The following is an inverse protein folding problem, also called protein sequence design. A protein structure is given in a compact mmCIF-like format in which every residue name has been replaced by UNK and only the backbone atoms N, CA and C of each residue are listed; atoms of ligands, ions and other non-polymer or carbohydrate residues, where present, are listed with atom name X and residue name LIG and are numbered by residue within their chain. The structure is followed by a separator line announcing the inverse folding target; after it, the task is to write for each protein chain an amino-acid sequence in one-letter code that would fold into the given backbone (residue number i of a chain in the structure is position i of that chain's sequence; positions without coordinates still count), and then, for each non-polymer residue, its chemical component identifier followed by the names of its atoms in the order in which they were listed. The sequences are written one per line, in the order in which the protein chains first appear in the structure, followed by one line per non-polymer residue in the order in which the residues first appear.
data_IF_695682298099
#
_entry.id   IF_695682298099
#
_cell.length_a   1.000
_cell.length_b   1.000
_cell.length_c   1.000
_cell.angle_alpha   90.00
_cell.angle_beta   90.00
_cell.angle_gamma   90.00
#
_symmetry.space_group_name_H-M   'P 1'
#
loop_
_entity.id
_entity.type
_entity.pdbx_description
1 polymer ?
#
# COMPACT_ATOMS: atom_id res chain seq x y z
N UNK A 1 4.37 -24.19 -27.23
CA UNK A 1 5.50 -23.92 -26.90
C UNK A 1 6.07 -24.25 -25.75
N UNK A 2 7.10 -24.71 -25.20
CA UNK A 2 7.77 -25.31 -24.15
C UNK A 2 8.31 -24.06 -22.78
N UNK A 3 8.07 -24.30 -21.81
CA UNK A 3 8.25 -23.26 -20.97
C UNK A 3 8.90 -23.77 -19.61
N UNK A 4 10.20 -23.29 -19.16
CA UNK A 4 10.37 -23.81 -17.71
C UNK A 4 9.65 -23.52 -16.55
N UNK A 5 8.80 -24.11 -15.93
CA UNK A 5 8.23 -23.94 -15.13
C UNK A 5 8.34 -22.73 -13.43
N UNK A 6 9.54 -22.99 -13.24
CA UNK A 6 10.04 -22.35 -12.25
C UNK A 6 9.98 -20.23 -12.71
N UNK A 7 10.88 -20.39 -13.50
CA UNK A 7 10.63 -19.10 -14.63
C UNK A 7 9.31 -18.25 -14.51
N UNK A 8 8.54 -19.18 -15.45
CA UNK A 8 6.78 -18.99 -15.32
C UNK A 8 6.10 -18.58 -14.13
N UNK A 9 5.85 -19.26 -13.35
CA UNK A 9 5.81 -19.19 -11.85
C UNK A 9 5.92 -17.96 -11.38
N UNK A 10 7.43 -17.50 -11.22
CA UNK A 10 7.80 -16.18 -10.91
C UNK A 10 7.06 -15.40 -11.54
N UNK A 11 7.00 -15.15 -12.59
CA UNK A 11 6.29 -14.59 -13.29
C UNK A 11 4.66 -14.05 -12.93
N UNK A 12 3.96 -15.91 -13.17
CA UNK A 12 2.90 -15.48 -12.83
C UNK A 12 2.60 -15.26 -11.35
N UNK A 13 3.53 -15.21 -10.82
CA UNK A 13 3.03 -15.19 -8.70
C UNK A 13 3.01 -13.72 -8.85
N UNK A 14 4.09 -12.83 -9.81
CA UNK A 14 3.72 -11.16 -9.58
C UNK A 14 2.21 -11.00 -10.46
N UNK A 15 2.33 -11.59 -11.67
CA UNK A 15 0.83 -11.19 -12.33
C UNK A 15 -0.58 -11.38 -10.66
N UNK A 16 -0.46 -12.24 -10.37
CA UNK A 16 -1.10 -12.92 -8.65
C UNK A 16 -1.19 -11.63 -7.62
N UNK A 17 -0.37 -10.65 -7.54
CA UNK A 17 -0.33 -9.76 -7.00
C UNK A 17 -0.92 -8.60 -7.81
N UNK A 18 -0.93 -8.71 -8.98
CA UNK A 18 -1.26 -7.59 -9.34
C UNK A 18 -3.09 -8.05 -9.46
N UNK A 19 -3.47 -9.18 -9.88
CA UNK A 19 -4.87 -9.51 -9.62
C UNK A 19 -5.60 -9.40 -8.48
N UNK A 20 -4.33 -9.67 -7.16
CA UNK A 20 -4.99 -9.68 -6.24
C UNK A 20 -5.47 -8.39 -5.44
N UNK A 21 -4.31 -7.31 -6.11
CA UNK A 21 -4.88 -5.77 -5.98
C UNK A 21 -6.62 -5.38 -6.25
N UNK A 22 -7.18 -6.09 -7.38
CA UNK A 22 -8.84 -5.77 -7.65
C UNK A 22 -9.17 -7.47 -8.44
N UNK A 23 -9.06 -7.71 -7.10
CA UNK A 23 -10.13 -9.13 -7.52
C UNK A 23 -11.34 -8.99 -8.12
N UNK A 24 -11.93 -8.26 -7.85
CA UNK A 24 -13.53 -7.86 -8.70
C UNK A 24 -13.39 -7.08 -10.12
N UNK A 25 -12.33 -6.53 -10.40
CA UNK A 25 -12.32 -5.80 -11.84
C UNK A 25 -11.08 -6.89 -12.71
N UNK A 26 -10.26 -7.44 -12.40
CA UNK A 26 -9.36 -8.03 -13.30
C UNK A 26 -9.73 -9.52 -13.06
N UNK A 27 -10.11 -9.69 -14.56
CA UNK A 27 -11.14 -10.89 -14.85
C UNK A 27 -10.19 -12.12 -15.86
N UNK A 28 -9.06 -11.06 -16.65
CA UNK A 28 -8.25 -12.00 -17.31
C UNK A 28 -6.87 -11.63 -17.71
N UNK A 29 -6.34 -12.79 -17.75
CA UNK A 29 -4.91 -12.60 -18.85
C UNK A 29 -4.57 -12.78 -19.86
N UNK A 30 -3.73 -12.11 -20.56
CA UNK A 30 -3.21 -12.06 -21.71
C UNK A 30 -1.65 -12.46 -22.01
N UNK A 31 -1.38 -13.49 -22.79
CA UNK A 31 -0.58 -14.35 -22.70
C UNK A 31 -0.13 -13.84 -24.86
N UNK A 32 1.08 -13.54 -24.85
CA UNK A 32 1.64 -13.05 -26.37
C UNK A 32 2.96 -13.36 -26.14
N UNK A 33 3.36 -14.23 -27.13
CA UNK A 33 5.13 -14.63 -27.61
C UNK A 33 5.45 -14.33 -28.90
N UNK A 34 6.60 -13.62 -29.01
CA UNK A 34 6.54 -12.84 -30.37
C UNK A 34 7.96 -12.21 -30.19
N UNK A 35 9.06 -12.62 -31.28
CA UNK A 35 10.32 -11.80 -31.36
C UNK A 35 11.26 -12.55 -29.78
N UNK A 36 11.09 -13.77 -29.28
CA UNK A 36 11.60 -14.22 -28.49
C UNK A 36 11.27 -14.37 -27.36
N UNK A 37 10.19 -13.38 -27.15
CA UNK A 37 9.76 -12.59 -25.47
C UNK A 37 8.27 -12.99 -25.41
N UNK A 38 7.86 -13.68 -24.60
CA UNK A 38 6.71 -14.02 -23.87
C UNK A 38 6.10 -12.52 -23.18
N UNK A 39 5.02 -12.36 -23.16
CA UNK A 39 4.47 -11.30 -22.49
C UNK A 39 3.34 -11.68 -21.69
N UNK A 40 2.93 -11.58 -20.52
CA UNK A 40 1.91 -11.38 -19.22
C UNK A 40 1.43 -10.10 -19.16
N UNK A 41 0.03 -9.92 -19.46
CA UNK A 41 -0.50 -8.66 -19.08
C UNK A 41 -1.64 -8.82 -18.41
N UNK A 42 -2.20 -7.74 -17.62
CA UNK A 42 -3.64 -7.68 -16.82
C UNK A 42 -3.81 -6.70 -16.76
N UNK A 43 -4.84 -6.15 -16.94
CA UNK A 43 -5.69 -4.59 -16.81
C UNK A 43 -6.87 -4.77 -16.05
N UNK A 44 -7.31 -3.54 -15.17
CA UNK A 44 -8.98 -3.34 -14.99
C UNK A 44 -9.32 -1.68 -15.30
N UNK A 45 -8.55 -1.52 -16.48
CA UNK A 45 -8.93 -0.18 -17.17
C UNK A 45 -8.37 1.31 -15.94
N UNK A 46 -8.11 1.04 -15.15
CA UNK A 46 -7.60 1.66 -13.86
C UNK A 46 -5.88 1.87 -13.77
N UNK A 47 -5.49 0.40 -13.80
CA UNK A 47 -3.81 0.20 -14.03
C UNK A 47 -3.91 -0.70 -15.04
N UNK A 48 -3.12 -1.11 -15.60
CA UNK A 48 -2.10 -2.04 -16.55
C UNK A 48 -0.56 -2.65 -15.90
N UNK A 49 -0.71 -4.04 -16.08
CA UNK A 49 0.81 -4.08 -15.46
C UNK A 49 1.35 -5.20 -16.40
N UNK A 50 2.25 -5.01 -16.95
CA UNK A 50 2.99 -6.53 -18.07
C UNK A 50 4.08 -6.37 -17.65
N UNK A 51 4.48 -7.93 -17.52
CA UNK A 51 5.30 -8.43 -16.75
C UNK A 51 6.13 -9.55 -18.90
N UNK A 52 7.73 -9.22 -19.08
CA UNK A 52 8.19 -9.76 -19.95
C UNK A 52 9.17 -10.70 -19.58
N UNK A 53 9.41 -11.46 -20.47
CA UNK A 53 11.01 -12.90 -19.90
C UNK A 53 10.80 -13.48 -21.23
N UNK A 54 12.14 -14.09 -21.64
CA UNK A 54 12.97 -14.36 -22.57
C UNK A 54 12.60 -15.78 -22.96
N UNK A 55 12.36 -15.92 -24.71
CA UNK A 55 11.95 -17.16 -24.73
C UNK A 55 12.93 -17.80 -25.58
N UNK A 56 13.48 -18.99 -25.54
CA UNK A 56 14.53 -19.77 -26.12
C UNK A 56 14.07 -19.85 -27.83
N UNK A 57 12.69 -19.87 -28.10
CA UNK A 57 11.70 -20.14 -29.34
C UNK A 57 11.58 -19.17 -29.64
N UNK A 58 11.12 -18.50 -31.40
CA UNK A 58 10.36 -17.73 -31.92
C UNK A 58 9.53 -18.24 -32.43
N UNK A 59 8.46 -18.88 -31.36
CA UNK A 59 7.10 -19.30 -31.79
C UNK A 59 6.34 -17.53 -31.45
N UNK A 60 5.26 -17.91 -32.19
CA UNK A 60 3.92 -16.96 -31.94
C UNK A 60 2.74 -17.42 -31.83
N UNK A 61 2.04 -16.79 -30.28
CA UNK A 61 1.60 -17.21 -29.54
C UNK A 61 0.52 -16.27 -29.03
N UNK A 62 -0.72 -16.05 -29.07
CA UNK A 62 -1.73 -14.84 -28.16
C UNK A 62 -2.67 -16.04 -27.40
N UNK A 63 -2.96 -15.80 -26.46
CA UNK A 63 -4.01 -16.21 -25.27
C UNK A 63 -4.90 -15.29 -24.75
N UNK A 64 -5.94 -15.45 -24.67
CA UNK A 64 -6.56 -14.52 -23.33
C UNK A 64 -7.53 -15.31 -22.41
N UNK A 65 -7.15 -15.46 -21.06
CA UNK A 65 -7.74 -17.15 -20.87
C UNK A 65 -8.15 -16.28 -19.39
N UNK A 66 -9.08 -16.53 -18.07
CA UNK A 66 -9.69 -16.31 -16.81
C UNK A 66 -8.08 -16.04 -16.60
N UNK A 67 -7.57 -15.18 -15.66
CA UNK A 67 -6.74 -14.55 -14.86
C UNK A 67 -6.29 -15.94 -13.52
N UNK A 68 -7.75 -15.75 -13.11
CA UNK A 68 -7.52 -16.71 -11.60
C UNK A 68 -7.12 -18.10 -11.92
N UNK A 69 -8.19 -18.45 -12.53
CA UNK A 69 -7.98 -19.92 -13.32
C UNK A 69 -6.20 -20.44 -13.62
N UNK A 70 -6.39 -19.61 -15.12
CA UNK A 70 -4.50 -19.63 -15.63
C UNK A 70 -3.65 -19.76 -14.35
N UNK A 71 -3.15 -18.71 -13.24
CA UNK A 71 -2.45 -18.87 -12.52
C UNK A 71 -2.09 -19.07 -11.35
N UNK A 72 -3.03 -19.41 -10.98
CA UNK A 72 -3.23 -20.41 -9.78
C UNK A 72 -2.70 -22.38 -10.60
N UNK A 73 -3.64 -22.99 -11.84
CA UNK A 73 -3.21 -24.18 -12.75
C UNK A 73 -2.13 -24.00 -12.90
N UNK A 74 -0.93 -23.05 -12.85
CA UNK A 74 0.58 -23.01 -13.64
C UNK A 74 1.37 -22.88 -12.07
N UNK A 75 0.60 -21.95 -10.79
CA UNK A 75 1.21 -22.17 -9.62
C UNK A 75 1.62 -23.48 -8.92
N UNK A 76 0.48 -24.69 -9.63
CA UNK A 76 0.23 -25.74 -8.98
C UNK A 76 1.01 -26.81 -10.03
N UNK A 77 1.89 -26.79 -11.09
CA UNK A 77 2.64 -27.40 -11.41
C UNK A 77 3.67 -27.73 -11.10
N UNK A 78 4.02 -28.80 -10.75
CA UNK A 78 5.48 -29.95 -10.18
C UNK A 78 6.45 -30.13 -11.17
N UNK A 79 5.94 -30.36 -12.38
CA UNK A 79 6.86 -30.74 -13.51
C UNK A 79 7.87 -29.66 -14.36
N UNK A 80 9.30 -29.92 -14.37
CA UNK A 80 10.16 -28.64 -14.40
C UNK A 80 10.17 -27.62 -15.48
N UNK A 81 9.29 -28.21 -16.29
CA UNK A 81 8.35 -27.98 -17.84
C UNK A 81 6.83 -28.04 -17.79
N UNK A 82 6.76 -27.13 -18.57
CA UNK A 82 4.95 -27.28 -19.38
C UNK A 82 4.72 -26.52 -20.63
N UNK A 83 3.87 -27.31 -21.46
CA UNK A 83 3.45 -27.27 -22.91
C UNK A 83 2.23 -25.99 -23.06
N UNK A 84 2.29 -25.32 -23.78
CA UNK A 84 1.31 -23.90 -24.29
C UNK A 84 1.08 -24.50 -25.34
N UNK A 85 -0.22 -24.86 -25.52
CA UNK A 85 -0.76 -24.83 -27.19
C UNK A 85 -2.03 -24.36 -27.07
N UNK A 86 -2.65 -23.75 -29.00
CA UNK A 86 -3.96 -23.35 -29.16
C UNK A 86 -4.57 -23.88 -29.84
N UNK A 87 -5.67 -25.47 -29.76
CA UNK A 87 -6.03 -26.00 -30.67
C UNK A 87 -7.75 -25.74 -30.23
N UNK A 88 -8.63 -25.73 -31.38
CA UNK A 88 -10.26 -25.88 -31.25
C UNK A 88 -10.53 -24.66 -30.51
N UNK A 89 -10.01 -23.00 -30.07
CA UNK A 89 -10.41 -21.99 -29.28
C UNK A 89 -9.97 -22.44 -27.89
N UNK A 90 -9.49 -23.26 -27.51
CA UNK A 90 -8.81 -23.92 -26.10
C UNK A 90 -7.45 -23.52 -26.15
N UNK A 91 -6.28 -22.77 -25.18
CA UNK A 91 -5.37 -22.98 -25.03
C UNK A 91 -5.02 -24.60 -23.83
N UNK A 92 -4.32 -25.28 -24.58
CA UNK A 92 -3.62 -26.48 -23.79
C UNK A 92 -2.97 -26.11 -22.45
N UNK A 93 -2.57 -26.69 -21.39
CA UNK A 93 -1.62 -26.77 -20.63
C UNK A 93 -1.06 -28.16 -20.46
N UNK A 94 0.35 -28.55 -20.92
CA UNK A 94 0.44 -29.99 -20.98
C UNK A 94 1.88 -29.65 -19.87
N UNK A 95 1.57 -30.69 -18.64
CA UNK A 95 2.73 -30.94 -17.87
C UNK A 95 3.21 -31.87 -16.97
N UNK A 96 3.74 -32.81 -17.50
CA UNK A 96 4.08 -34.44 -17.45
C UNK A 96 2.94 -35.30 -18.33
N UNK A 97 1.81 -35.51 -17.73
CA UNK A 97 0.65 -36.57 -17.95
C UNK A 97 -0.66 -35.81 -17.92
N UNK A 98 0.08 -34.66 -17.48
CA UNK A 98 -1.03 -34.30 -17.05
C UNK A 98 -1.85 -33.39 -18.21
N UNK A 99 -3.39 -32.63 -18.77
CA UNK A 99 -3.14 -32.35 -19.83
C UNK A 99 -4.78 -31.08 -19.58
N UNK A 100 -4.40 -29.75 -19.76
CA UNK A 100 -5.82 -29.11 -18.92
C UNK A 100 -5.92 -28.46 -20.17
N UNK A 101 -7.75 -27.76 -20.27
CA UNK A 101 -8.09 -26.62 -21.57
C UNK A 101 -8.71 -26.13 -20.61
N UNK A 102 -8.03 -24.54 -21.16
CA UNK A 102 -8.56 -23.20 -20.47
C UNK A 102 -9.54 -22.74 -21.78
N UNK A 103 -10.46 -22.57 -21.95
CA UNK A 103 -11.43 -21.69 -23.16
C UNK A 103 -10.74 -20.05 -23.47
N UNK A 104 -10.34 -19.76 -24.86
CA UNK A 104 -10.18 -18.59 -25.19
C UNK A 104 -10.74 -17.42 -24.72
N UNK A 105 -11.10 -16.92 -24.79
CA UNK A 105 -11.93 -15.00 -24.31
C UNK A 105 -12.38 -14.46 -25.84
N UNK A 106 -13.12 -14.20 -25.99
CA UNK A 106 -13.34 -13.57 -27.53
C UNK A 106 -14.43 -12.64 -27.01
N UNK A 107 -14.30 -11.51 -27.79
CA UNK A 107 -15.42 -10.29 -28.00
C UNK A 107 -15.68 -10.01 -29.53
N UNK A 108 -16.81 -9.88 -29.92
CA UNK A 108 -17.13 -9.60 -31.10
C UNK A 108 -16.31 -10.57 -32.39
N UNK A 109 -16.25 -12.43 -31.96
CA UNK A 109 -15.98 -12.95 -32.91
C UNK A 109 -14.25 -12.80 -33.15
N UNK A 110 -13.79 -11.94 -32.66
CA UNK A 110 -12.06 -11.84 -32.34
C UNK A 110 -11.65 -11.90 -30.79
N UNK A 111 -10.39 -12.56 -30.82
CA UNK A 111 -9.76 -12.64 -29.83
C UNK A 111 -9.86 -11.53 -29.07
N UNK A 112 -9.44 -11.55 -27.83
CA UNK A 112 -10.02 -10.36 -26.61
C UNK A 112 -9.08 -9.38 -26.72
N UNK A 113 -8.46 -8.28 -26.76
CA UNK A 113 -7.79 -6.92 -26.76
C UNK A 113 -7.47 -6.52 -25.45
N UNK A 114 -6.78 -6.70 -24.11
CA UNK A 114 -6.91 -5.87 -23.09
C UNK A 114 -6.62 -4.31 -23.19
N UNK A 115 -7.28 -3.33 -23.12
CA UNK A 115 -6.86 -2.21 -23.19
C UNK A 115 -5.83 -1.82 -22.64
N UNK A 116 -4.62 -1.31 -23.11
CA UNK A 116 -3.66 -0.77 -23.07
C UNK A 116 -3.30 0.58 -21.98
N UNK A 117 -2.70 0.81 -21.11
CA UNK A 117 -2.57 2.01 -20.38
C UNK A 117 -0.91 2.73 -20.48
N UNK A 118 -0.85 3.83 -21.42
CA UNK A 118 0.29 4.32 -21.94
C UNK A 118 0.88 5.61 -21.60
N UNK A 119 2.01 5.87 -20.80
CA UNK A 119 1.84 7.27 -21.13
C UNK A 119 2.98 7.50 -22.57
N UNK A 120 2.79 8.97 -23.09
CA UNK A 120 3.17 9.09 -24.76
C UNK A 120 4.35 9.68 -23.90
N UNK A 121 5.64 9.46 -25.17
CA UNK A 121 6.42 10.50 -24.51
C UNK A 121 6.66 11.89 -24.75
N UNK A 122 5.87 12.42 -25.51
CA UNK A 122 5.55 13.92 -25.54
C UNK A 122 4.64 14.44 -24.40
N UNK A 123 3.94 13.75 -23.38
CA UNK A 123 3.41 13.88 -22.59
C UNK A 123 3.92 13.63 -20.83
N UNK A 124 5.39 13.24 -21.08
CA UNK A 124 6.36 13.48 -19.73
C UNK A 124 6.51 14.24 -19.73
N UNK A 125 6.09 14.66 -17.93
CA UNK A 125 6.35 15.96 -17.69
C UNK A 125 7.54 15.75 -16.50
N UNK A 126 7.79 14.62 -15.70
CA UNK A 126 8.80 14.09 -14.84
C UNK A 126 9.10 13.25 -15.13
N UNK A 127 10.44 12.61 -15.06
CA UNK A 127 10.74 10.97 -15.41
C UNK A 127 11.93 11.23 -13.82
N UNK A 128 11.84 10.24 -13.79
CA UNK A 128 13.10 9.63 -12.41
C UNK A 128 13.67 8.53 -12.02
N UNK A 129 14.62 8.01 -11.71
CA UNK A 129 14.42 6.90 -10.87
C UNK A 129 14.23 6.75 -9.73
N UNK A 130 13.64 5.89 -9.25
CA UNK A 130 12.75 5.88 -7.95
C UNK A 130 13.62 4.60 -7.32
N UNK A 131 14.37 4.99 -6.00
CA UNK A 131 14.57 3.85 -5.31
C UNK A 131 13.78 2.42 -4.64
N UNK A 132 14.16 1.67 -4.98
CA UNK A 132 13.32 0.60 -4.09
C UNK A 132 13.35 0.69 -2.75
N UNK A 133 14.28 1.11 -2.14
CA UNK A 133 13.60 1.65 -0.47
C UNK A 133 12.42 2.21 -0.46
N UNK A 134 12.33 3.21 -1.66
CA UNK A 134 11.25 4.68 -1.69
C UNK A 134 10.19 3.89 -1.75
N UNK A 135 10.16 2.60 -2.71
CA UNK A 135 9.23 2.18 -3.08
C UNK A 135 8.20 1.32 -2.02
N UNK A 136 8.96 0.47 -1.52
CA UNK A 136 9.08 -0.14 -0.12
C UNK A 136 8.57 0.46 1.35
N UNK A 137 9.32 1.91 0.81
CA UNK A 137 8.43 2.72 2.54
C UNK A 137 7.36 2.93 1.90
N UNK A 138 6.57 3.38 0.69
CA UNK A 138 5.60 3.76 0.52
C UNK A 138 4.15 2.91 1.37
N UNK A 139 4.98 1.59 0.82
CA UNK A 139 4.18 0.40 1.51
C UNK A 139 3.90 -0.15 3.02
N UNK A 140 4.96 0.46 3.94
CA UNK A 140 5.27 0.72 5.02
C UNK A 140 4.10 1.38 5.76
N UNK A 141 3.59 2.59 5.53
CA UNK A 141 2.91 3.97 5.30
C UNK A 141 1.38 3.17 6.16
N UNK A 142 0.70 2.95 7.03
CA UNK A 142 -0.25 2.39 7.98
C UNK A 142 -1.89 2.32 6.77
N UNK A 143 -2.01 1.27 6.23
CA UNK A 143 -2.84 1.07 4.90
C UNK A 143 -4.35 0.69 5.82
N UNK A 144 -4.06 -0.19 6.85
CA UNK A 144 -5.41 -0.50 7.20
C UNK A 144 -6.56 0.06 7.41
N UNK A 145 -6.34 1.45 7.98
CA UNK A 145 -7.72 2.36 8.08
C UNK A 145 -8.27 2.90 6.52
N UNK A 146 -7.71 3.26 5.44
CA UNK A 146 -7.75 3.66 4.39
C UNK A 146 -8.55 2.43 3.86
N UNK A 147 -8.21 0.81 4.39
CA UNK A 147 -9.21 -0.53 3.83
C UNK A 147 -10.62 -0.14 4.59
N UNK A 148 -10.80 0.44 5.57
CA UNK A 148 -11.84 0.35 6.30
C UNK A 148 -13.15 1.79 5.80
N UNK A 149 -12.18 2.94 4.87
CA UNK A 149 -12.87 4.04 4.75
C UNK A 149 -13.46 3.70 3.40
N UNK A 150 -14.31 2.89 3.44
CA UNK A 150 -15.21 2.35 2.12
C UNK A 150 -16.47 2.87 2.37
N UNK A 151 -16.71 3.27 3.68
CA UNK A 151 -18.06 3.92 3.93
C UNK A 151 -18.64 5.66 3.64
N UNK A 152 -19.28 5.74 3.31
CA UNK A 152 -19.88 6.46 2.36
C UNK A 152 -18.99 8.19 2.99
N UNK A 153 -19.31 8.00 4.26
CA UNK A 153 -18.87 9.32 5.37
C UNK A 153 -17.35 9.54 5.94
N UNK A 154 -16.52 9.01 5.18
CA UNK A 154 -15.08 9.16 5.52
C UNK A 154 -14.83 10.26 4.87
N UNK A 155 -13.93 11.08 5.53
CA UNK A 155 -13.34 12.28 5.09
C UNK A 155 -12.73 11.56 3.68
N UNK A 156 -12.72 12.22 2.40
CA UNK A 156 -11.98 12.08 0.91
C UNK A 156 -9.96 12.48 0.86
N UNK A 157 -9.89 12.73 1.67
CA UNK A 157 -8.67 12.48 1.92
C UNK A 157 -7.68 11.05 2.74
N UNK A 158 -8.76 10.35 3.08
CA UNK A 158 -8.46 9.44 4.04
C UNK A 158 -8.56 8.06 2.84
N UNK A 159 -9.25 8.44 1.82
CA UNK A 159 -8.69 7.35 0.63
C UNK A 159 -7.79 7.71 0.11
N UNK A 160 -6.71 8.26 -0.13
CA UNK A 160 -5.95 8.49 -0.69
C UNK A 160 -4.22 8.39 -0.31
N UNK A 161 -3.10 7.77 -0.67
CA UNK A 161 -1.38 7.49 -0.81
C UNK A 161 -1.42 9.34 -0.94
N UNK A 162 -1.23 10.27 -0.83
CA UNK A 162 -0.33 11.48 -0.79
C UNK A 162 1.01 11.01 -0.87
N UNK A 163 1.98 11.43 -2.49
CA UNK A 163 3.39 11.48 -2.65
C UNK A 163 3.66 12.57 -2.71
N UNK A 164 4.90 13.19 -2.58
CA UNK A 164 5.73 14.62 -2.53
C UNK A 164 7.03 13.95 -3.01
N UNK A 165 7.88 15.26 -3.45
CA UNK A 165 8.96 14.62 -3.17
C UNK A 165 9.21 14.79 -1.85
N UNK A 166 9.05 15.01 -0.72
CA UNK A 166 9.26 14.61 0.43
C UNK A 166 9.10 13.74 1.31
N UNK A 167 8.33 12.87 0.62
CA UNK A 167 7.15 11.75 1.55
C UNK A 167 6.28 11.73 1.11
N UNK A 168 5.73 10.27 1.71
CA UNK A 168 3.94 9.93 1.51
C UNK A 168 3.35 9.76 2.67
N UNK A 169 2.39 10.50 2.67
CA UNK A 169 1.22 11.18 3.17
C UNK A 169 0.04 10.62 3.74
N UNK A 170 -0.52 9.84 4.73
CA UNK A 170 -1.65 9.36 4.98
C UNK A 170 -2.56 10.15 5.79
N UNK A 171 -4.06 9.65 5.86
CA UNK A 171 -4.94 10.86 7.10
C UNK A 171 -6.22 10.05 7.37
N UNK A 172 -5.67 9.13 7.85
CA UNK A 172 -6.22 8.22 8.41
C UNK A 172 -7.14 8.72 10.00
N UNK A 173 -6.45 7.89 11.35
CA UNK A 173 -7.07 7.53 12.07
C UNK A 173 -6.48 8.89 13.05
N UNK A 174 -5.61 9.96 12.21
CA UNK A 174 -4.24 10.47 12.24
C UNK A 174 -3.71 10.97 11.27
N UNK A 175 -2.20 11.46 11.51
CA UNK A 175 -1.63 11.47 10.17
C UNK A 175 -0.42 10.20 10.32
N UNK A 176 0.11 9.89 8.93
CA UNK A 176 1.30 8.79 9.07
C UNK A 176 2.22 9.98 7.89
N UNK A 177 3.41 10.31 8.16
CA UNK A 177 4.62 10.65 7.44
C UNK A 177 5.44 9.73 7.08
N UNK A 178 5.77 9.36 5.98
CA UNK A 178 6.89 8.49 5.56
C UNK A 178 7.86 9.76 4.95
N UNK A 179 9.00 9.92 5.21
CA UNK A 179 9.71 11.16 4.89
C UNK A 179 11.30 10.13 3.67
N UNK A 180 10.79 10.86 2.66
CA UNK A 180 11.85 9.96 1.47
C UNK A 180 12.19 11.58 1.32
N UNK A 181 13.17 11.78 0.16
CA UNK A 181 13.91 12.90 -1.07
C UNK A 181 13.38 11.48 -2.54
N UNK A 182 12.83 12.65 -3.43
CA UNK A 182 12.71 12.86 -4.33
C UNK A 182 13.30 13.77 -5.55
N UNK A 183 14.29 13.82 -6.35
CA UNK A 183 15.14 14.34 -6.90
C UNK A 183 14.24 15.29 -8.00
N UNK A 184 13.13 15.02 -8.30
CA UNK A 184 12.36 16.00 -9.08
C UNK A 184 10.86 16.19 -8.10
N UNK A 185 10.09 17.56 -7.94
CA UNK A 185 8.32 17.83 -7.71
C UNK A 185 7.60 16.76 -8.55
N UNK A 186 7.14 16.02 -7.33
CA UNK A 186 6.38 14.81 -7.71
C UNK A 186 4.95 15.41 -6.90
N UNK A 187 3.52 15.15 -7.70
CA UNK A 187 2.14 14.84 -6.62
C UNK A 187 1.40 13.81 -6.62
N UNK A 188 1.29 12.92 -6.16
CA UNK A 188 0.59 11.59 -7.01
C UNK A 188 -0.28 11.58 -5.58
N UNK A 189 -1.45 10.86 -6.17
CA UNK A 189 -2.85 10.48 -5.55
C UNK A 189 -2.74 8.96 -5.44
N UNK A 190 -1.96 8.35 -4.58
CA UNK A 190 -2.06 6.71 -5.30
C UNK A 190 -3.46 5.83 -4.22
N UNK A 191 -4.44 5.33 -5.14
CA UNK A 191 -5.32 4.26 -3.98
C UNK A 191 -4.30 3.27 -3.70
N UNK A 192 -5.20 2.66 -2.63
CA UNK A 192 -4.34 1.48 -1.85
C UNK A 192 -3.84 0.34 -3.24
N UNK A 193 -4.84 0.22 -4.60
CA UNK A 193 -4.78 -1.06 -4.99
C UNK A 193 -3.49 -0.63 -6.18
N UNK A 194 -3.27 0.72 -6.46
CA UNK A 194 -1.92 1.10 -7.02
C UNK A 194 -0.43 1.35 -6.06
N UNK A 195 -1.06 1.43 -4.60
CA UNK A 195 0.03 1.09 -3.81
C UNK A 195 0.62 -0.24 -3.86
N UNK A 196 -0.29 -1.17 -3.64
CA UNK A 196 0.07 -2.91 -3.80
C UNK A 196 0.66 -2.63 -5.06
N UNK A 197 0.50 -2.54 -5.89
CA UNK A 197 1.42 -3.21 -7.17
C UNK A 197 2.83 -2.64 -6.60
N UNK A 198 3.42 -1.76 -5.89
CA UNK A 198 4.62 -1.15 -5.95
C UNK A 198 5.51 -2.82 -5.02
N UNK A 199 4.73 -3.97 -4.61
CA UNK A 199 5.18 -5.08 -4.34
C UNK A 199 6.06 -5.91 -5.48
N UNK A 200 5.59 -5.54 -6.64
CA UNK A 200 5.94 -6.15 -8.00
C UNK A 200 7.93 -5.46 -8.19
N UNK A 201 7.86 -4.61 -7.83
CA UNK A 201 9.29 -3.85 -7.81
C UNK A 201 10.17 -4.48 -6.57
N UNK A 202 11.06 -4.99 -6.89
CA UNK A 202 12.39 -5.61 -5.91
C UNK A 202 13.73 -5.25 -6.31
N UNK A 203 13.57 -4.41 -7.10
CA UNK A 203 14.49 -2.97 -7.67
C UNK A 203 14.46 -2.21 -7.35
N UNK A 204 15.16 -0.92 -8.10
CA UNK A 204 14.73 0.13 -8.88
C UNK A 204 13.82 0.44 -9.48
N UNK A 205 13.02 1.35 -9.85
CA UNK A 205 12.26 1.59 -10.84
C UNK A 205 12.23 3.11 -11.72
N UNK A 206 11.95 3.37 -12.53
CA UNK A 206 12.07 4.16 -13.51
C UNK A 206 10.63 4.64 -13.69
N UNK A 207 10.10 5.46 -12.79
CA UNK A 207 8.98 6.50 -13.08
C UNK A 207 9.14 7.41 -14.31
N UNK A 208 8.20 7.43 -15.14
CA UNK A 208 7.83 8.80 -15.65
C UNK A 208 5.64 9.03 -14.62
N UNK A 209 6.10 10.73 -15.19
CA UNK A 209 4.12 10.89 -14.74
C UNK A 209 4.18 12.13 -15.66
N UNK A 210 2.98 11.87 -16.01
CA UNK A 210 2.36 13.10 -17.14
C UNK A 210 0.63 12.83 -16.86
N UNK A 211 -0.29 13.78 -18.19
CA UNK A 211 -1.08 13.79 -18.42
C UNK A 211 -1.20 12.88 -19.77
N UNK A 212 -2.40 12.12 -19.92
CA UNK A 212 -2.95 11.77 -21.42
C UNK A 212 -4.27 12.63 -21.55
N UNK A 213 -5.28 12.60 -22.33
CA UNK A 213 -6.69 13.37 -22.86
C UNK A 213 -7.36 11.87 -22.30
N UNK A 214 -8.36 12.26 -21.82
CA UNK A 214 -9.44 11.21 -21.71
C UNK A 214 -10.83 12.36 -22.00
N UNK A 215 -11.28 11.81 -23.55
CA UNK A 215 -12.23 12.81 -23.62
C UNK A 215 -11.84 14.41 -23.88
N UNK A 216 -12.59 15.49 -23.32
CA UNK A 216 -12.30 16.71 -22.90
C UNK A 216 -11.51 17.25 -21.79
N UNK A 217 -10.79 16.29 -21.49
CA UNK A 217 -10.09 16.32 -19.68
C UNK A 217 -8.54 15.56 -19.90
N UNK A 218 -7.64 16.52 -18.84
CA UNK A 218 -6.63 15.45 -18.76
C UNK A 218 -6.52 14.50 -18.14
N UNK A 219 -5.95 13.56 -17.89
CA UNK A 219 -6.19 12.20 -16.39
C UNK A 219 -4.74 12.41 -16.86
N UNK A 220 -4.48 12.34 -15.32
CA UNK A 220 -2.76 11.94 -14.84
C UNK A 220 -2.74 10.49 -14.68
N UNK A 221 -1.23 10.12 -15.16
CA UNK A 221 -0.99 8.72 -15.47
C UNK A 221 0.29 8.49 -14.32
N UNK A 222 0.73 7.73 -13.87
CA UNK A 222 2.04 6.81 -13.28
C UNK A 222 2.58 5.99 -14.30
N UNK A 223 3.65 5.63 -14.90
CA UNK A 223 4.29 4.50 -15.01
C UNK A 223 5.38 4.02 -14.26
N UNK A 224 5.66 3.03 -14.38
CA UNK A 224 7.11 2.67 -13.50
C UNK A 224 7.36 1.62 -14.22
N UNK A 225 8.71 1.41 -14.68
CA UNK A 225 9.52 0.17 -14.81
C UNK A 225 10.49 -0.30 -14.02
N UNK A 226 11.07 -1.57 -14.12
CA UNK A 226 11.90 -1.83 -13.54
C UNK A 226 12.89 -3.08 -14.31
N UNK A 227 13.83 -2.66 -14.84
CA UNK A 227 15.00 -3.14 -16.23
C UNK A 227 13.91 -2.88 -17.18
N UNK A 228 14.13 -4.39 -17.67
CA UNK A 228 13.43 -4.70 -19.27
C UNK A 228 12.29 -5.54 -18.62
N UNK A 229 11.91 -5.90 -17.76
CA UNK A 229 11.19 -7.20 -17.41
C UNK A 229 9.59 -6.78 -16.59
N UNK A 230 9.42 -5.75 -16.02
CA UNK A 230 7.99 -5.13 -15.24
C UNK A 230 7.46 -3.66 -15.65
N UNK A 231 6.67 -3.74 -15.84
CA UNK A 231 5.91 -2.51 -16.77
C UNK A 231 4.49 -2.12 -15.93
N UNK A 232 4.17 -1.07 -14.95
CA UNK A 232 3.17 -0.74 -14.33
C UNK A 232 2.76 0.40 -15.29
N UNK A 233 1.54 0.35 -15.56
CA UNK A 233 0.79 2.13 -15.68
C UNK A 233 -0.17 2.21 -14.55
N UNK A 234 -0.38 3.23 -14.35
CA UNK A 234 -1.75 2.96 -13.68
C UNK A 234 -2.03 5.25 -13.78
N UNK A 235 -4.00 4.88 -14.00
CA UNK A 235 -4.91 6.01 -13.87
C UNK A 235 -4.69 6.57 -12.60
N UNK A 236 -4.26 7.52 -12.61
CA UNK A 236 -4.53 8.17 -10.73
C UNK A 236 -5.87 8.91 -10.78
N UNK A 237 -6.39 9.71 -9.81
CA UNK A 237 -7.44 10.39 -9.64
C UNK A 237 -6.59 12.02 -9.31
N UNK A 238 -7.01 13.00 -10.15
CA UNK A 238 -6.98 14.16 -10.37
C UNK A 238 -7.72 15.45 -10.01
N UNK A 239 -8.01 15.34 -8.52
CA UNK A 239 -9.00 16.22 -8.73
C UNK A 239 -8.09 17.41 -8.10
N UNK A 240 -7.39 18.78 -9.13
CA UNK A 240 -6.85 19.79 -8.30
C UNK A 240 -6.93 20.24 -7.23
N UNK A 241 -8.24 20.35 -6.79
CA UNK A 241 -8.92 20.67 -5.77
C UNK A 241 -8.94 20.28 -4.32
N UNK A 242 -8.91 18.81 -4.57
CA UNK A 242 -8.11 17.52 -3.49
C UNK A 242 -6.70 17.88 -3.66
N UNK A 243 -5.74 18.26 -4.27
CA UNK A 243 -4.58 18.31 -4.22
C UNK A 243 -4.14 19.38 -3.17
N UNK A 244 -5.46 20.53 -3.43
CA UNK A 244 -5.20 21.91 -3.15
C UNK A 244 -5.54 22.17 -1.40
N UNK A 245 -6.29 20.75 -1.44
CA UNK A 245 -7.13 20.54 0.25
C UNK A 245 -5.61 19.81 1.00
N UNK A 246 -5.15 19.42 -0.40
CA UNK A 246 -4.02 18.06 0.96
C UNK A 246 -2.71 19.27 1.04
N UNK A 247 -2.63 19.70 0.67
CA UNK A 247 -1.25 20.45 1.18
C UNK A 247 -1.21 21.39 2.09
N UNK A 248 -2.01 22.00 2.45
CA UNK A 248 -2.11 22.62 4.17
C UNK A 248 -1.97 21.31 5.13
N UNK A 249 -2.68 20.11 5.22
CA UNK A 249 -2.06 19.37 5.86
C UNK A 249 -0.92 18.76 5.80
N UNK A 250 -0.57 18.37 4.78
CA UNK A 250 0.56 18.07 4.81
C UNK A 250 1.94 18.94 5.00
N UNK A 251 1.66 19.82 5.10
CA UNK A 251 2.50 21.29 5.69
C UNK A 251 2.86 21.13 7.13
N UNK A 252 1.07 20.98 7.85
CA UNK A 252 1.12 20.70 8.89
C UNK A 252 1.69 19.90 9.29
N UNK A 253 1.45 18.39 8.84
CA UNK A 253 2.44 17.66 9.60
C UNK A 253 3.75 17.68 9.75
N UNK A 254 4.13 18.05 8.52
CA UNK A 254 6.02 18.29 8.18
C UNK A 254 6.39 19.10 9.32
N UNK A 255 5.48 19.98 10.00
CA UNK A 255 5.92 21.35 11.30
C UNK A 255 6.01 20.45 12.23
N UNK A 256 4.51 19.72 12.68
CA UNK A 256 4.57 19.32 14.07
C UNK A 256 5.54 18.20 14.61
N UNK A 257 6.08 17.20 13.01
CA UNK A 257 6.86 16.55 13.29
C UNK A 257 8.51 16.84 13.11
N UNK A 258 8.65 18.23 13.23
CA UNK A 258 9.99 19.05 13.46
C UNK A 258 9.94 20.24 14.40
N UNK A 259 8.57 19.88 15.43
CA UNK A 259 8.75 21.17 16.44
C UNK A 259 9.67 20.21 17.75
N UNK A 260 9.70 21.00 18.41
CA UNK A 260 10.56 20.88 19.88
C UNK A 260 9.56 20.02 20.89
N UNK A 261 9.50 19.16 21.53
CA UNK A 261 8.03 18.43 22.38
C UNK A 261 9.08 18.07 23.86
N UNK A 262 8.76 18.31 25.45
CA UNK A 262 8.77 18.41 26.12
C UNK A 262 9.14 17.09 26.66
N UNK A 263 8.94 16.15 26.20
CA UNK A 263 9.03 14.82 26.72
C UNK A 263 9.43 13.49 25.54
N UNK A 264 10.60 13.27 25.54
CA UNK A 264 10.67 11.86 24.34
C UNK A 264 10.87 10.81 25.17
N UNK A 265 10.13 10.01 24.91
CA UNK A 265 9.66 8.31 25.57
C UNK A 265 10.35 7.50 24.57
N UNK A 266 11.10 6.54 24.81
CA UNK A 266 11.61 5.41 24.34
C UNK A 266 10.87 4.47 24.22
N UNK A 267 10.15 3.54 23.90
CA UNK A 267 9.02 2.26 24.22
C UNK A 267 9.38 1.61 23.60
N UNK A 268 8.82 0.11 23.73
CA UNK A 268 8.73 -1.03 23.07
C UNK A 268 7.29 -0.68 22.52
N UNK A 269 7.34 -0.89 21.04
CA UNK A 269 5.49 -0.81 20.61
C UNK A 269 4.89 -2.40 20.70
N UNK A 270 5.52 -3.49 21.21
CA UNK A 270 4.63 -4.65 21.50
C UNK A 270 3.93 -4.91 23.02
N UNK A 271 4.57 -3.62 23.89
CA UNK A 271 4.84 -3.89 25.41
C UNK A 271 3.45 -3.20 25.65
N UNK A 272 3.41 -1.65 24.79
CA UNK A 272 2.45 -0.66 24.40
C UNK A 272 1.27 -1.23 23.92
N UNK A 273 1.12 -1.92 23.04
CA UNK A 273 0.05 -2.38 22.13
C UNK A 273 -0.66 -3.52 22.75
N UNK A 274 0.02 -4.15 23.83
CA UNK A 274 -0.12 -5.31 24.75
C UNK A 274 -1.34 -4.72 25.86
N UNK A 275 -0.41 -3.75 26.49
CA UNK A 275 -1.16 -2.89 27.51
C UNK A 275 -2.25 -2.21 26.95
N UNK A 276 -2.51 -1.68 25.93
CA UNK A 276 -3.55 -1.11 25.39
C UNK A 276 -4.97 -2.08 24.54
N UNK A 277 -4.08 -3.60 24.79
CA UNK A 277 -5.04 -4.45 24.31
C UNK A 277 -5.93 -5.10 25.45
N UNK A 278 -5.31 -5.11 26.66
CA UNK A 278 -6.05 -5.18 27.58
C UNK A 278 -6.90 -4.18 27.99
N UNK A 279 -6.26 -3.19 28.25
CA UNK A 279 -7.38 -2.26 28.87
C UNK A 279 -8.45 -2.41 27.60
N UNK A 280 -8.62 -2.44 26.06
CA UNK A 280 -9.35 -2.47 25.67
C UNK A 280 -10.45 -3.61 25.73
N UNK A 281 -10.47 -4.29 26.19
CA UNK A 281 -11.30 -5.79 26.83
C UNK A 281 -12.50 -5.00 27.85
N UNK A 282 -11.89 -4.37 29.01
CA UNK A 282 -12.77 -3.82 29.70
C UNK A 282 -13.42 -2.44 29.17
N UNK A 283 -13.40 -2.12 28.34
CA UNK A 283 -13.69 -0.81 27.94
C UNK A 283 -14.96 -1.34 26.47
N UNK A 284 -14.63 -2.18 26.01
CA UNK A 284 -15.75 -2.91 25.24
C UNK A 284 -16.88 -3.44 25.70
N UNK A 285 -17.80 -2.63 25.33
CA UNK A 285 -19.60 -3.00 25.84
C UNK A 285 -19.87 -4.32 25.07
N UNK A 286 -19.71 -5.58 26.11
CA UNK A 286 -19.61 -6.96 24.36
C UNK A 286 -21.05 -7.23 23.73
N UNK A 287 -22.04 -6.16 24.43
CA UNK A 287 -23.32 -6.03 23.50
C UNK A 287 -23.22 -4.98 22.39
N UNK A 288 -22.50 -4.47 22.12
CA UNK A 288 -22.55 -3.21 20.78
C UNK A 288 -22.23 -3.99 19.72
N UNK A 289 -23.28 -3.43 18.92
CA UNK A 289 -23.40 -4.26 17.41
C UNK A 289 -21.95 -3.18 16.89
N UNK A 290 -21.41 -2.47 17.09
CA UNK A 290 -20.22 -1.46 16.24
C UNK A 290 -19.46 -1.62 17.20
N UNK A 291 -17.97 -1.42 16.48
CA UNK A 291 -17.07 -1.22 17.82
C UNK A 291 -17.15 0.17 17.59
N UNK A 292 -16.47 0.90 19.14
CA UNK A 292 -16.63 2.37 18.78
C UNK A 292 -15.17 2.61 18.59
N UNK A 293 -15.40 3.80 17.91
CA UNK A 293 -14.27 4.75 16.94
C UNK A 293 -13.30 5.28 18.15
N UNK A 294 -14.09 5.66 19.49
CA UNK A 294 -13.69 6.54 20.08
C UNK A 294 -13.25 5.89 21.70
N UNK A 295 -12.31 5.30 22.14
CA UNK A 295 -12.15 5.29 23.40
C UNK A 295 -11.28 5.93 24.10
N UNK A 296 -11.34 6.78 25.08
CA UNK A 296 -10.51 8.24 25.45
C UNK A 296 -10.19 7.33 26.73
N UNK A 297 -8.52 7.50 27.26
CA UNK A 297 -7.87 6.80 28.18
C UNK A 297 -7.16 8.21 28.58
N UNK A 298 -6.79 8.59 29.92
CA UNK A 298 -5.44 9.04 30.43
C UNK A 298 -4.02 8.43 30.46
N UNK A 299 -3.35 9.51 30.05
CA UNK A 299 -1.95 8.69 30.25
C UNK A 299 -1.35 9.33 31.08
N UNK A 300 -0.63 9.23 32.34
CA UNK A 300 0.45 9.85 33.02
C UNK A 300 1.94 9.22 32.69
N UNK A 301 2.79 10.36 32.57
CA UNK A 301 4.47 9.50 32.46
C UNK A 301 4.90 10.33 33.42
N UNK A 302 5.79 9.64 33.97
CA UNK A 302 6.84 10.43 34.81
C UNK A 302 8.54 9.62 34.26
N UNK A 303 9.10 10.01 35.00
CA UNK A 303 10.43 10.05 34.36
C UNK A 303 10.90 8.28 33.92
N UNK A 304 10.33 7.53 34.91
CA UNK A 304 10.79 5.57 35.05
C UNK A 304 9.24 5.12 34.22
N UNK A 305 8.11 5.81 34.09
CA UNK A 305 6.76 5.23 33.80
C UNK A 305 5.80 5.46 32.61
N UNK A 306 5.07 5.11 32.05
CA UNK A 306 4.10 5.69 31.78
C UNK A 306 2.80 4.85 32.25
N UNK A 307 1.54 5.40 32.98
CA UNK A 307 0.26 5.07 33.29
C UNK A 307 -0.28 5.08 32.56
N UNK A 308 -1.47 3.83 31.60
CA UNK A 308 -2.23 4.32 31.34
C UNK A 308 -3.84 4.31 31.79
N UNK A 309 -4.83 4.52 32.11
CA UNK A 309 -5.63 4.26 32.56
C UNK A 309 -6.97 4.71 32.01
N UNK A 310 -8.35 3.94 31.93
CA UNK A 310 -9.51 4.07 31.35
C UNK A 310 -10.24 5.42 31.75
N UNK A 311 -11.11 5.49 30.79
CA UNK A 311 -12.16 7.37 31.33
C UNK A 311 -12.89 6.78 32.57
N UNK A 312 -12.77 5.96 33.25
CA UNK A 312 -13.04 5.46 35.32
C UNK A 312 -12.17 5.61 36.07
N UNK A 313 -10.86 5.40 35.68
CA UNK A 313 -9.49 5.21 35.90
C UNK A 313 -9.83 3.93 36.86
N UNK A 314 -10.72 3.32 36.76
CA UNK A 314 -10.81 1.73 37.54
C UNK A 314 -9.50 0.74 37.02
N UNK A 315 -9.02 0.72 35.83
CA UNK A 315 -8.27 0.20 35.11
C UNK A 315 -7.18 0.65 34.47
N UNK A 316 -6.14 0.14 34.83
CA UNK A 316 -4.78 0.71 34.57
C UNK A 316 -4.02 0.11 34.31
N UNK A 317 -3.04 0.30 32.91
CA UNK A 317 -1.68 -0.46 32.72
C UNK A 317 -0.49 0.56 33.18
N UNK A 318 1.11 0.05 33.62
CA UNK A 318 2.03 0.80 33.67
C UNK A 318 3.08 0.08 33.15
N UNK A 319 3.93 1.25 32.29
CA UNK A 319 5.00 0.74 31.04
C UNK A 319 5.89 1.19 31.93
N UNK A 320 7.30 0.68 32.00
CA UNK A 320 8.31 1.13 31.95
C UNK A 320 8.87 1.56 30.50
N UNK A 321 9.39 2.99 30.99
CA UNK A 321 10.00 3.77 29.76
C UNK A 321 11.47 3.38 30.12
N UNK A 322 12.20 3.11 28.08
CA UNK A 322 13.27 2.21 28.41
C UNK A 322 14.54 3.63 28.48
N UNK A 323 15.27 3.09 28.56
CA UNK A 323 17.00 4.01 28.82
C UNK A 323 16.71 4.73 27.16
N UNK A 324 17.51 6.15 27.66
CA UNK A 324 17.25 7.22 26.30
C UNK A 324 16.07 8.14 26.33
N UNK A 325 15.35 7.91 27.21
CA UNK A 325 14.14 8.85 26.83
C UNK A 325 14.63 10.04 27.85
N UNK A 326 13.62 11.03 27.68
CA UNK A 326 14.20 12.75 28.51
C UNK A 326 12.73 12.79 28.98
N UNK A 327 12.31 12.82 29.58
CA UNK A 327 10.80 13.34 30.62
C UNK A 327 11.40 14.56 31.83
N UNK A 328 10.99 15.76 31.29
CA UNK A 328 10.64 16.67 32.61
C UNK A 328 9.28 16.80 33.14
N UNK A 329 9.82 16.80 34.70
CA UNK A 329 8.26 16.46 35.54
C UNK A 329 7.47 15.02 35.63
N UNK A 330 6.34 15.59 35.77
CA UNK A 330 5.66 14.69 35.08
C UNK A 330 4.32 15.18 34.92
N UNK A 331 3.59 14.78 33.48
CA UNK A 331 3.45 14.70 32.46
C UNK A 331 1.68 14.32 31.82
N UNK A 332 0.46 14.82 31.78
CA UNK A 332 -0.98 14.04 32.26
C UNK A 332 -1.43 14.56 30.58
N UNK A 333 -1.71 13.27 30.01
CA UNK A 333 -2.71 14.16 28.38
C UNK A 333 -3.59 12.91 28.43
N UNK A 334 -4.63 13.27 27.65
CA UNK A 334 -5.92 12.22 26.98
C UNK A 334 -5.53 11.62 25.92
N UNK A 335 -5.98 10.21 25.14
CA UNK A 335 -5.46 9.69 24.13
C UNK A 335 -6.82 8.80 23.91
N UNK A 336 -6.70 8.80 22.38
CA UNK A 336 -7.68 7.62 21.92
C UNK A 336 -7.13 6.33 21.77
N UNK A 337 -7.41 5.29 22.90
CA UNK A 337 -6.46 4.04 22.85
C UNK A 337 -6.80 3.39 20.96
N UNK A 338 -8.11 3.71 20.70
CA UNK A 338 -8.35 2.94 19.41
C UNK A 338 -7.27 3.43 18.11
N UNK A 339 -7.05 4.86 18.48
CA UNK A 339 -5.65 5.09 17.04
C UNK A 339 -4.24 5.05 17.64
N UNK A 340 -4.13 5.57 19.04
CA UNK A 340 -3.09 4.15 19.57
C UNK A 340 -2.61 3.42 18.87
N UNK A 341 -3.41 2.43 19.05
CA UNK A 341 -3.50 0.68 19.36
C UNK A 341 -3.55 0.60 17.38
N UNK A 342 -3.92 1.43 16.49
CA UNK A 342 -3.94 1.49 15.55
C UNK A 342 -2.35 1.71 14.52
N UNK A 343 -1.97 2.47 15.49
CA UNK A 343 -0.48 3.16 14.80
C UNK A 343 0.02 1.95 15.31
N UNK A 344 0.31 1.55 16.91
CA UNK A 344 1.18 0.35 16.78
C UNK A 344 1.03 -0.78 16.91
N UNK A 345 0.30 -1.49 15.86
CA UNK A 345 -0.09 -2.30 15.18
C UNK A 345 0.56 -2.26 13.69
N UNK A 346 1.36 -1.21 13.40
CA UNK A 346 2.40 -1.17 12.46
C UNK A 346 3.29 -1.15 12.75
N UNK A 347 3.54 -1.20 13.93
CA UNK A 347 4.93 -1.07 14.96
C UNK A 347 5.49 -2.23 15.29
N UNK A 348 4.78 -3.21 15.04
CA UNK A 348 5.23 -4.86 15.80
C UNK A 348 6.44 -4.95 15.77
N UNK A 349 7.16 -5.83 17.11
CA UNK A 349 8.42 -5.80 17.41
C UNK A 349 9.49 -4.76 17.30
N UNK A 350 9.13 -3.25 16.90
CA UNK A 350 9.76 -2.58 16.94
C UNK A 350 9.90 -1.84 18.30
N UNK A 351 11.36 -1.15 18.47
CA UNK A 351 11.29 0.52 19.92
C UNK A 351 10.89 1.65 18.72
N UNK A 352 9.94 1.97 19.24
CA UNK A 352 9.69 3.61 19.15
C UNK A 352 9.90 4.80 19.49
N UNK A 353 9.83 5.84 19.52
CA UNK A 353 9.69 7.14 20.36
C UNK A 353 8.34 7.96 20.35
N UNK A 354 8.14 7.91 21.51
CA UNK A 354 6.85 8.93 21.32
C UNK A 354 6.85 10.36 22.19
N UNK A 355 6.76 11.52 21.67
CA UNK A 355 7.09 12.94 21.80
C UNK A 355 5.53 13.18 22.08
N UNK A 356 5.42 14.40 23.17
CA UNK A 356 4.19 14.81 23.57
C UNK A 356 5.01 16.24 24.18
N UNK A 357 3.54 16.52 25.33
CA UNK A 357 3.90 17.67 25.61
C UNK A 357 3.80 19.14 24.89
N UNK A 358 3.62 20.18 25.78
CA UNK A 358 3.79 21.65 24.41
C UNK A 358 2.67 21.73 23.28
N UNK A 359 2.46 20.66 22.72
CA UNK A 359 1.26 20.69 21.28
C UNK A 359 0.18 19.54 21.99
N UNK A 360 -0.86 19.91 21.36
CA UNK A 360 -1.94 19.07 21.41
C UNK A 360 -2.06 17.72 20.50
N UNK A 361 -0.76 17.07 20.44
CA UNK A 361 -0.60 16.29 19.31
C UNK A 361 0.69 15.28 19.81
N UNK A 362 0.72 14.29 19.78
CA UNK A 362 1.89 13.22 20.15
C UNK A 362 2.17 12.52 18.95
N UNK A 363 3.64 12.43 18.37
CA UNK A 363 4.18 11.96 17.75
C UNK A 363 5.23 10.53 17.98
N UNK A 364 4.84 9.78 17.24
CA UNK A 364 5.18 8.48 17.50
C UNK A 364 5.74 8.11 16.37
N UNK A 365 7.29 7.91 16.28
CA UNK A 365 8.36 7.88 15.14
C UNK A 365 8.64 6.41 15.03
N UNK A 366 8.72 5.41 14.11
CA UNK A 366 9.64 4.58 13.85
C UNK A 366 10.54 4.56 12.63
N UNK A 367 12.00 4.68 13.01
CA UNK A 367 12.69 4.82 11.32
C UNK A 367 12.04 6.69 10.65
N UNK A 368 12.01 6.10 9.71
CA UNK A 368 11.83 7.45 8.67
C UNK A 368 10.15 7.85 8.70
N UNK A 369 9.28 7.09 9.94
CA UNK A 369 7.99 6.86 9.59
C UNK A 369 7.36 7.82 11.43
N UNK A 370 6.89 8.87 10.72
CA UNK A 370 6.12 9.51 11.57
C UNK A 370 4.70 9.51 11.90
N UNK A 371 3.85 8.65 13.62
CA UNK A 371 2.49 8.86 13.43
C UNK A 371 2.14 10.18 14.31
N UNK A 372 1.38 11.02 14.02
CA UNK A 372 0.61 12.11 14.49
C UNK A 372 -0.63 11.83 14.96
N UNK A 373 -1.01 11.74 16.15
CA UNK A 373 -2.36 11.05 16.71
C UNK A 373 -2.43 12.52 17.76
N UNK A 374 -3.93 13.33 17.68
CA UNK A 374 -4.70 13.90 18.40
C UNK A 374 -4.29 13.57 20.00
N UNK A 375 -4.22 14.39 20.84
CA UNK A 375 -4.38 14.41 22.24
C UNK A 375 -5.51 14.10 21.91
N UNK A 376 -6.49 13.15 23.19
CA UNK A 376 -7.97 13.87 23.27
C UNK A 376 -8.32 14.58 24.58
N UNK A 377 -9.66 14.53 24.85
CA UNK A 377 -9.85 15.75 26.14
C UNK A 377 -9.69 14.76 26.89
N UNK A 378 -9.55 14.86 28.40
CA UNK A 378 -9.56 14.52 29.78
C UNK A 378 -10.75 14.48 29.99
N UNK A 379 -12.23 13.96 30.17
CA UNK A 379 -13.15 14.04 30.82
C UNK A 379 -13.09 13.75 32.31
N UNK A 380 -12.68 14.69 33.02
CA UNK A 380 -12.64 14.76 34.39
C UNK A 380 -14.27 13.97 34.97
#
# INVERSE_FOLDING_TARGET
MILNTKLFQEAANKILLAVSADKTNIANVELEAKEKMLYLRVTNKEFYVGIKFNLDSDETFRAVVDANLFLNLVSSITADTFELDIKDNVLLVKAGKSSYKLALIYENDELMKLPAIRLFQDQVKVEMNVGHDILSSILNVNSKEIQKAKHIDVNELQRYYYVDETGCFTFTTGACVNSFTLDQPIRLLLNEKIVKLFKLFTTDAYLQYGYVPEGSELRPIVTLQSGDNIYVAARLQCDDKLISKIKAPCDAMKNLIKEKYAHNLVLSATTLSSAITRLLMFTKNSNAKVEPSFIPATVEITSNEMTISDATGDNSEVITIENGSAVDGTYTMGINLIDLKSVLDSCKNEHITMNCGNHKSVIINRGPISNVVAEARIVK
#
